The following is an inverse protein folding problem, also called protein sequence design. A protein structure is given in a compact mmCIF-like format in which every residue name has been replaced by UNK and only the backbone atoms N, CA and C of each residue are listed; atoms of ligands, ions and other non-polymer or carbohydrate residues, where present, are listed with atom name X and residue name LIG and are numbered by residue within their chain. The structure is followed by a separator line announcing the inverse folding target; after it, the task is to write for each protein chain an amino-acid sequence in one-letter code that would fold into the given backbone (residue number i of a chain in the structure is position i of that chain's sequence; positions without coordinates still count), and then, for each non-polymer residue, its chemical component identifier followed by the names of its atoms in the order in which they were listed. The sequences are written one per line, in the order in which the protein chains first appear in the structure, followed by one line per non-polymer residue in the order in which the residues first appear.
data_IF_347113590139
#
_entry.id   IF_347113590139
#
_cell.length_a   1.000
_cell.length_b   1.000
_cell.length_c   1.000
_cell.angle_alpha   90.00
_cell.angle_beta   90.00
_cell.angle_gamma   90.00
#
_symmetry.space_group_name_H-M   'P 1'
#
loop_
_entity.id
_entity.type
_entity.pdbx_description
1 polymer ?
#
# COMPACT_ATOMS: atom_id res chain seq x y z
N UNK A 1 -4.46 -3.63 -8.50
CA UNK A 1 -5.78 -3.66 -8.95
C UNK A 1 -6.20 -4.27 -9.84
N UNK A 2 -7.55 -5.28 -10.16
CA UNK A 2 -8.13 -5.06 -11.34
C UNK A 2 -8.63 -4.20 -12.24
N UNK A 3 -9.19 -4.17 -13.23
CA UNK A 3 -9.38 -3.16 -14.30
C UNK A 3 -10.36 -2.77 -13.97
N UNK A 4 -11.27 -2.92 -13.15
CA UNK A 4 -12.43 -2.45 -12.46
C UNK A 4 -12.57 -1.69 -11.32
N UNK A 5 -10.76 -1.71 -10.56
CA UNK A 5 -10.36 -0.59 -9.49
C UNK A 5 -10.79 -1.42 -8.08
N UNK A 6 -10.70 -2.92 -8.18
CA UNK A 6 -10.83 -4.01 -7.33
C UNK A 6 -9.23 -4.13 -6.53
N UNK A 7 -9.19 -4.13 -5.36
CA UNK A 7 -7.53 -4.76 -5.06
C UNK A 7 -7.85 -6.00 -4.12
N UNK A 8 -8.91 -6.52 -3.61
CA UNK A 8 -9.86 -7.68 -3.21
C UNK A 8 -10.97 -8.01 -3.66
N UNK A 9 -11.44 -9.16 -3.83
CA UNK A 9 -12.97 -9.89 -4.57
C UNK A 9 -13.40 -9.28 -2.76
N UNK A 10 -14.51 -9.77 -2.75
CA UNK A 10 -15.69 -9.40 -1.68
C UNK A 10 -15.31 -9.58 -0.42
N UNK A 11 -15.04 -11.12 -0.53
CA UNK A 11 -14.61 -12.38 0.97
C UNK A 11 -13.07 -11.67 1.11
N UNK A 12 -12.52 -10.65 0.82
CA UNK A 12 -11.33 -10.32 0.62
C UNK A 12 -10.46 -11.53 0.31
N UNK A 13 -10.96 -12.41 -0.87
CA UNK A 13 -9.70 -13.00 -1.74
C UNK A 13 -8.84 -12.31 -3.18
N UNK A 14 -7.89 -12.79 -3.12
CA UNK A 14 -6.90 -12.26 -3.82
C UNK A 14 -5.77 -13.18 -4.83
N UNK A 15 -6.96 -14.22 -4.99
CA UNK A 15 -6.15 -15.44 -5.97
C UNK A 15 -5.64 -15.24 -7.19
N UNK A 16 -6.86 -14.04 -7.95
CA UNK A 16 -6.51 -13.67 -9.22
C UNK A 16 -5.18 -12.34 -9.45
N UNK A 17 -4.13 -12.27 -8.50
CA UNK A 17 -3.50 -11.50 -8.37
C UNK A 17 -2.26 -12.65 -8.39
N UNK A 18 -1.81 -12.67 -9.94
CA UNK A 18 -0.81 -13.93 -10.91
C UNK A 18 0.34 -13.32 -10.40
N UNK A 19 1.48 -13.99 -9.75
CA UNK A 19 3.42 -13.36 -10.04
C UNK A 19 3.50 -13.67 -11.52
N UNK A 20 4.02 -12.47 -11.51
CA UNK A 20 4.83 -12.55 -12.83
C UNK A 20 6.34 -12.28 -12.72
N UNK A 21 7.38 -12.94 -13.31
CA UNK A 21 8.72 -12.89 -13.23
C UNK A 21 9.54 -11.93 -13.18
N UNK A 22 8.77 -10.88 -14.17
CA UNK A 22 9.60 -10.05 -14.68
C UNK A 22 9.13 -8.39 -13.75
N UNK A 23 8.68 -9.20 -12.37
CA UNK A 23 8.24 -8.24 -11.17
C UNK A 23 9.62 -8.39 -10.14
N UNK A 24 10.45 -7.00 -10.05
CA UNK A 24 11.78 -7.54 -9.39
C UNK A 24 10.97 -7.58 -7.38
N UNK A 25 10.53 -8.28 -6.79
CA UNK A 25 10.36 -7.85 -5.82
C UNK A 25 11.26 -7.41 -4.94
N UNK A 26 12.59 -7.79 -4.92
CA UNK A 26 13.71 -7.58 -4.29
C UNK A 26 14.50 -5.94 -4.44
N UNK A 27 14.34 -5.60 -5.80
CA UNK A 27 14.90 -4.38 -5.83
C UNK A 27 13.92 -2.88 -5.76
N UNK A 28 11.99 -3.85 -5.86
CA UNK A 28 11.06 -2.98 -5.46
C UNK A 28 11.06 -2.69 -3.84
N UNK A 29 11.31 -3.57 -3.41
CA UNK A 29 11.43 -3.64 -1.91
C UNK A 29 12.57 -2.88 -1.01
N UNK A 30 13.76 -3.04 -1.46
CA UNK A 30 14.90 -2.04 -1.64
C UNK A 30 14.58 -0.39 -1.86
N UNK A 31 13.99 0.03 -2.01
CA UNK A 31 13.29 1.09 -2.03
C UNK A 31 13.03 1.95 -0.95
N UNK A 32 12.70 0.72 -0.05
CA UNK A 32 11.52 1.79 1.06
C UNK A 32 12.70 1.00 2.10
N UNK A 33 12.40 2.22 3.42
CA UNK A 33 12.76 1.49 4.68
C UNK A 33 11.75 1.89 5.60
N UNK A 34 10.54 2.08 5.05
CA UNK A 34 9.49 2.17 5.95
C UNK A 34 8.06 1.71 5.43
N UNK A 35 7.51 0.66 5.71
CA UNK A 35 6.19 0.58 5.79
C UNK A 35 4.80 0.89 6.26
N UNK A 36 3.96 1.48 6.12
CA UNK A 36 2.59 1.95 6.59
C UNK A 36 1.61 1.03 6.26
N UNK A 37 0.47 0.95 6.87
CA UNK A 37 -0.25 0.01 6.39
C UNK A 37 -1.68 -0.31 7.62
N UNK A 38 -2.64 -0.21 7.20
CA UNK A 38 -3.82 -0.38 8.30
C UNK A 38 -3.76 -1.81 8.71
N UNK A 39 -4.51 -2.03 10.02
CA UNK A 39 -4.87 -3.59 10.62
C UNK A 39 -5.28 -5.04 9.63
N UNK A 40 -6.18 -4.71 9.01
CA UNK A 40 -6.77 -5.63 8.15
C UNK A 40 -5.57 -5.98 6.91
N UNK A 41 -4.84 -4.81 6.56
CA UNK A 41 -3.79 -5.32 5.53
C UNK A 41 -2.48 -6.04 6.45
N UNK A 42 -2.23 -5.65 7.87
CA UNK A 42 -1.06 -6.30 8.25
C UNK A 42 -1.53 -7.98 8.89
N UNK A 43 -2.87 -8.11 9.23
CA UNK A 43 -3.15 -9.12 9.40
C UNK A 43 -3.11 -10.06 8.11
N UNK A 44 -3.81 -9.94 6.73
CA UNK A 44 -3.59 -10.68 6.15
C UNK A 44 -2.47 -11.01 5.51
N UNK A 45 -1.62 -9.73 5.17
CA UNK A 45 0.24 -10.11 5.14
C UNK A 45 0.89 -10.90 6.12
N UNK A 46 0.37 -11.25 7.64
CA UNK A 46 1.17 -11.52 8.52
C UNK A 46 0.47 -13.43 8.60
N UNK A 47 -0.70 -13.38 8.31
CA UNK A 47 -1.32 -15.06 7.56
C UNK A 47 -0.42 -15.55 6.52
N UNK A 48 0.00 -14.83 5.73
CA UNK A 48 1.21 -15.31 4.66
C UNK A 48 2.44 -15.94 5.14
N UNK A 49 2.63 -16.01 6.95
CA UNK A 49 4.32 -16.33 7.08
C UNK A 49 4.99 -15.17 7.29
N UNK A 50 4.69 -14.23 6.92
CA UNK A 50 5.62 -12.78 6.22
C UNK A 50 6.73 -12.91 7.91
N UNK A 51 7.70 -13.35 8.21
CA UNK A 51 8.57 -12.57 8.88
C UNK A 51 8.99 -11.35 8.83
N UNK A 52 8.26 -10.46 9.62
CA UNK A 52 8.57 -8.62 9.60
C UNK A 52 9.59 -8.47 9.66
N UNK A 53 10.74 -8.98 10.08
CA UNK A 53 12.61 -8.59 10.46
C UNK A 53 13.12 -9.11 9.42
N UNK A 54 12.79 -9.67 8.61
CA UNK A 54 13.57 -10.45 7.56
C UNK A 54 14.49 -9.10 6.51
N UNK A 55 14.10 -7.92 7.29
CA UNK A 55 14.69 -7.03 5.31
C UNK A 55 14.96 -5.76 6.50
N UNK A 56 14.85 -5.51 7.87
CA UNK A 56 15.48 -4.48 8.51
C UNK A 56 14.86 -3.18 8.65
N UNK A 57 13.27 -3.26 7.56
CA UNK A 57 12.41 -1.91 7.59
C UNK A 57 11.79 -1.92 8.47
N UNK A 58 11.56 -0.91 8.64
CA UNK A 58 10.20 -0.09 9.60
C UNK A 58 8.76 -0.41 9.56
N UNK A 59 8.25 -1.51 9.90
CA UNK A 59 6.53 -1.88 10.03
C UNK A 59 5.69 -1.03 10.95
N UNK A 60 4.96 0.10 10.30
CA UNK A 60 3.89 0.63 11.17
C UNK A 60 2.70 0.37 10.63
N UNK A 61 1.83 0.08 12.12
CA UNK A 61 0.28 -0.50 11.48
C UNK A 61 -0.55 0.61 12.14
N UNK A 62 -1.49 0.90 11.75
CA UNK A 62 -2.81 2.12 12.11
C UNK A 62 -3.60 1.24 12.45
N UNK A 63 -4.03 1.38 14.00
CA UNK A 63 -5.41 0.69 14.67
C UNK A 63 -5.61 1.16 15.73
N UNK A 64 -6.69 1.55 16.16
CA UNK A 64 -7.11 1.89 17.01
C UNK A 64 -7.05 0.47 18.83
N UNK A 65 -7.35 -0.70 18.11
CA UNK A 65 -7.74 -1.65 18.86
C UNK A 65 -6.68 -2.94 19.11
N UNK A 66 -5.42 -2.70 17.97
CA UNK A 66 -4.68 -3.72 18.35
C UNK A 66 -3.75 -2.89 19.36
N UNK A 67 -2.99 -4.09 20.13
CA UNK A 67 -1.99 -3.26 21.20
C UNK A 67 -0.30 -3.67 21.26
N UNK A 68 0.34 -2.94 21.65
CA UNK A 68 1.74 -2.74 21.13
C UNK A 68 1.87 -4.23 22.04
N UNK A 69 2.25 -4.62 22.93
CA UNK A 69 2.15 -5.81 23.65
C UNK A 69 2.12 -6.63 23.16
N UNK A 70 0.99 -7.00 22.16
CA UNK A 70 0.88 -8.42 21.62
C UNK A 70 1.76 -8.61 20.09
N UNK A 71 2.59 -7.05 19.44
CA UNK A 71 3.12 -7.19 18.66
C UNK A 71 4.64 -6.33 18.63
N UNK A 72 5.37 -6.86 19.54
CA UNK A 72 6.69 -6.19 19.27
C UNK A 72 7.62 -5.85 18.28
N UNK A 73 7.36 -6.26 17.25
CA UNK A 73 8.52 -6.61 16.03
C UNK A 73 7.28 -5.32 15.10
N UNK A 74 6.06 -4.96 15.53
CA UNK A 74 6.19 -3.84 14.63
C UNK A 74 5.82 -2.14 15.26
N UNK A 75 5.33 -1.00 14.78
CA UNK A 75 5.26 -0.33 15.10
C UNK A 75 3.41 0.07 15.51
N UNK A 76 2.77 0.58 16.32
CA UNK A 76 1.26 0.59 16.17
C UNK A 76 1.11 2.24 16.39
N UNK A 77 0.51 2.67 15.82
CA UNK A 77 0.02 4.20 15.51
C UNK A 77 -1.71 4.02 15.64
N UNK A 78 -1.92 4.77 17.22
CA UNK A 78 -3.47 4.28 17.21
C UNK A 78 -4.48 6.07 17.11
N UNK A 79 -3.42 6.96 16.81
CA UNK A 79 -4.10 8.36 17.03
C UNK A 79 -2.70 9.92 16.30
N UNK A 80 -2.83 10.34 15.80
CA UNK A 80 -1.86 11.46 15.44
C UNK A 80 -1.37 10.93 14.32
N UNK A 81 -1.98 10.06 13.06
CA UNK A 81 -1.59 9.22 11.82
C UNK A 81 -0.48 10.70 11.11
N UNK A 82 -1.40 11.61 10.91
CA UNK A 82 -0.85 12.34 10.01
C UNK A 82 0.34 13.29 10.13
N UNK A 83 0.45 13.88 11.65
CA UNK A 83 2.06 13.88 12.55
C UNK A 83 2.92 13.03 12.26
N UNK A 84 2.73 11.94 13.09
CA UNK A 84 3.67 10.68 12.86
C UNK A 84 3.80 10.55 11.41
N UNK A 85 3.34 10.91 10.22
CA UNK A 85 3.94 10.43 8.97
C UNK A 85 4.44 11.71 8.15
N UNK A 86 4.48 12.95 8.56
CA UNK A 86 5.00 14.53 8.68
C UNK A 86 6.01 14.00 9.55
N UNK A 87 6.07 13.67 10.50
CA UNK A 87 7.49 13.26 11.16
C UNK A 87 8.40 12.64 10.66
N UNK A 88 8.00 11.42 10.39
CA UNK A 88 8.89 10.30 9.73
C UNK A 88 9.32 11.04 7.80
N UNK A 89 8.39 11.97 7.36
CA UNK A 89 8.77 12.27 6.47
C UNK A 89 10.01 13.29 6.18
N UNK A 90 10.06 13.54 7.63
CA UNK A 90 10.95 14.96 7.77
C UNK A 90 12.83 14.11 7.51
N UNK A 91 12.38 12.86 8.25
CA UNK A 91 13.75 12.25 8.90
C UNK A 91 14.48 12.01 7.37
N UNK A 92 15.71 11.38 7.45
CA UNK A 92 16.50 10.77 6.68
C UNK A 92 16.40 9.23 6.12
N UNK A 93 16.43 9.16 5.16
CA UNK A 93 15.94 7.75 4.45
C UNK A 93 15.23 7.77 3.41
N UNK A 94 15.32 6.34 3.11
CA UNK A 94 14.21 6.06 1.95
C UNK A 94 12.66 6.17 1.63
N UNK A 95 12.43 5.74 0.86
CA UNK A 95 10.97 6.28 1.04
C UNK A 95 10.00 5.16 1.74
N UNK A 96 8.65 5.81 2.22
CA UNK A 96 7.77 5.34 2.97
C UNK A 96 6.94 4.44 2.20
N UNK A 97 6.29 3.07 1.95
CA UNK A 97 5.28 2.96 1.45
C UNK A 97 3.91 2.65 2.28
N UNK A 98 3.22 3.30 1.51
CA UNK A 98 1.91 3.62 2.16
C UNK A 98 1.56 1.88 1.02
N UNK A 99 1.55 1.00 2.32
CA UNK A 99 1.48 -0.69 2.01
C UNK A 99 -0.57 -0.97 1.59
N UNK A 100 -1.17 0.16 1.67
CA UNK A 100 -2.43 -0.48 2.53
C UNK A 100 -3.16 -0.38 3.43
N UNK A 101 -4.73 -0.54 3.76
CA UNK A 101 -5.48 -0.65 2.95
C UNK A 101 -5.89 0.57 2.21
N UNK A 102 -7.26 0.73 1.37
CA UNK A 102 -7.88 1.92 1.02
C UNK A 102 -8.03 3.36 1.38
N UNK A 103 -8.74 2.92 3.07
CA UNK A 103 -9.54 3.35 3.45
C UNK A 103 -8.17 4.17 4.40
N UNK A 104 -6.87 3.92 4.47
CA UNK A 104 -5.60 4.76 5.01
C UNK A 104 -4.97 5.09 3.90
N UNK A 105 -5.35 4.90 2.73
CA UNK A 105 -4.74 5.32 1.93
C UNK A 105 -5.56 6.93 1.16
N UNK A 106 -6.78 6.70 1.15
CA UNK A 106 -7.91 8.06 0.82
C UNK A 106 -7.24 8.69 2.40
N UNK A 107 -7.17 8.33 3.51
CA UNK A 107 -6.80 9.21 4.93
C UNK A 107 -5.50 9.92 4.44
N UNK A 108 -4.22 9.23 3.76
CA UNK A 108 -3.46 10.17 3.53
C UNK A 108 -3.14 11.03 2.51
N UNK A 109 -3.74 10.48 1.64
CA UNK A 109 -4.38 11.46 0.27
C UNK A 109 -5.12 12.75 0.41
N UNK A 110 -6.33 12.67 1.58
CA UNK A 110 -6.75 13.73 1.67
C UNK A 110 -5.90 14.53 2.67
N UNK A 111 -5.20 14.28 3.80
CA UNK A 111 -4.17 14.78 4.28
C UNK A 111 -3.11 15.74 3.39
N UNK A 112 -2.27 15.43 2.12
CA UNK A 112 -1.58 15.23 1.02
C UNK A 112 -0.12 14.90 1.68
N UNK A 113 -0.41 13.66 2.19
CA UNK A 113 0.78 13.00 2.25
C UNK A 113 1.11 12.34 1.42
N UNK A 114 0.77 11.92 0.41
CA UNK A 114 0.56 11.08 -0.70
C UNK A 114 1.39 11.56 -1.51
N UNK A 115 2.78 11.53 -1.87
CA UNK A 115 3.99 12.23 -3.18
C UNK A 115 3.48 11.37 -4.55
N UNK A 116 3.40 9.66 -4.58
CA UNK A 116 3.48 9.51 -5.41
C UNK A 116 2.34 8.13 -5.38
N UNK A 117 1.79 7.56 -6.83
CA UNK A 117 1.04 6.50 -6.88
C UNK A 117 1.39 5.54 -7.55
N UNK A 118 2.00 4.35 -6.92
CA UNK A 118 2.25 3.34 -8.07
C UNK A 118 0.99 2.02 -8.37
N UNK A 119 1.02 1.87 -9.19
CA UNK A 119 -0.29 1.06 -9.30
C UNK A 119 -0.03 -0.26 -10.63
N UNK A 120 -0.39 -1.32 -10.16
CA UNK A 120 -0.50 -2.68 -10.46
C UNK A 120 -1.77 -3.19 -11.29
N UNK A 121 -2.35 -2.57 -12.53
CA UNK A 121 -3.69 -3.24 -13.26
C UNK A 121 -3.71 -4.81 -13.53
N UNK A 122 -4.18 -5.60 -13.15
CA UNK A 122 -4.01 -7.49 -13.42
C UNK A 122 -4.95 -7.46 -14.58
N UNK A 123 -4.95 -8.01 -15.38
CA UNK A 123 -6.01 -7.91 -16.47
C UNK A 123 -7.05 -9.25 -16.45
N UNK A 124 -7.84 -8.32 -15.31
CA UNK A 124 -9.19 -8.69 -15.10
C UNK A 124 -10.07 -7.98 -14.67
N UNK A 125 -11.23 -8.84 -14.40
CA UNK A 125 -12.43 -7.43 -14.00
C UNK A 125 -12.87 -8.84 -12.90
N UNK A 126 -13.70 -7.85 -11.68
CA UNK A 126 -13.65 -8.47 -10.71
C UNK A 126 -15.76 -8.72 -10.08
N UNK A 127 -15.75 -7.42 -11.12
CA UNK A 127 -17.51 -7.07 -10.77
C UNK A 127 -17.69 -6.93 -9.80
N UNK A 128 -17.27 -7.06 -8.49
CA UNK A 128 -17.32 -6.81 -6.97
C UNK A 128 -16.59 -6.68 -6.16
N UNK A 129 -16.21 -5.83 -5.19
CA UNK A 129 -15.20 -6.55 -4.18
C UNK A 129 -14.44 -5.32 -3.42
N UNK A 130 -13.38 -5.12 -2.51
CA UNK A 130 -12.87 -4.14 -1.82
C UNK A 130 -12.14 -3.20 -3.18
N UNK A 131 -12.81 -1.81 -2.94
CA UNK A 131 -12.37 -1.14 -3.92
C UNK A 131 -10.84 -0.35 -3.50
N UNK A 132 -9.70 -0.01 -4.65
CA UNK A 132 -8.21 0.52 -4.27
C UNK A 132 -8.75 1.77 -3.07
N UNK A 133 -9.95 2.55 -4.02
CA UNK A 133 -9.50 4.06 -3.55
C UNK A 133 -11.58 3.92 -2.51
N UNK A 134 -12.08 4.51 -1.74
CA UNK A 134 -12.83 4.52 -1.25
C UNK A 134 -13.67 5.86 -1.57
N UNK A 135 -14.74 6.20 -1.54
CA UNK A 135 -15.64 7.60 -2.24
C UNK A 135 -14.64 8.84 -1.13
N UNK A 136 -15.03 9.96 -1.87
CA UNK A 136 -13.60 11.36 -1.45
C UNK A 136 -13.46 12.10 -2.37
N UNK A 137 -13.42 12.99 -2.40
CA UNK A 137 -12.81 13.97 -3.35
C UNK A 137 -11.95 13.62 -4.42
N UNK A 138 -12.50 14.50 -5.83
CA UNK A 138 -11.96 13.83 -6.70
C UNK A 138 -10.56 14.69 -6.75
N UNK A 139 -9.51 13.60 -7.17
CA UNK A 139 -7.95 14.27 -7.39
C UNK A 139 -7.19 13.83 -8.86
N UNK A 140 -6.72 14.90 -9.10
CA UNK A 140 -6.08 14.93 -10.64
C UNK A 140 -4.67 13.99 -10.28
N UNK A 141 -4.46 13.21 -11.55
CA UNK A 141 -2.84 12.85 -11.29
C UNK A 141 -2.01 12.80 -12.61
N UNK A 142 -0.69 13.25 -12.66
CA UNK A 142 -0.01 13.05 -13.79
C UNK A 142 0.87 11.94 -14.11
N UNK A 143 0.68 11.17 -15.14
CA UNK A 143 1.09 9.75 -15.23
C UNK A 143 2.81 10.33 -15.67
N UNK A 144 3.50 9.64 -14.94
CA UNK A 144 5.21 9.96 -15.56
C UNK A 144 5.75 8.53 -15.72
N UNK A 145 5.25 7.11 -15.57
CA UNK A 145 5.58 5.61 -15.57
C UNK A 145 4.62 4.94 -16.25
N UNK A 146 4.60 4.14 -17.56
CA UNK A 146 4.17 3.65 -17.46
C UNK A 146 4.76 1.93 -17.73
N UNK A 147 4.32 0.94 -17.79
CA UNK A 147 5.37 -0.71 -18.54
C UNK A 147 4.22 -1.56 -18.26
N UNK A 148 4.02 -1.87 -19.70
CA UNK A 148 3.51 -3.55 -20.08
C UNK A 148 4.29 -4.64 -19.80
N UNK A 149 3.74 -5.25 -19.29
CA UNK A 149 4.53 -6.71 -18.89
C UNK A 149 4.55 -7.79 -20.04
N UNK A 150 4.61 -8.64 -20.19
CA UNK A 150 4.19 -9.83 -21.41
C UNK A 150 2.96 -10.77 -20.88
N UNK A 151 2.57 -10.91 -19.64
CA UNK A 151 1.40 -11.03 -18.72
C UNK A 151 0.43 -10.51 -19.36
N UNK A 152 0.21 -9.22 -19.47
CA UNK A 152 -0.73 -8.24 -19.76
C UNK A 152 -0.99 -7.34 -18.58
N UNK A 153 0.15 -7.34 -18.06
CA UNK A 153 0.05 -6.61 -16.15
C UNK A 153 0.27 -5.26 -16.41
N UNK A 154 -0.26 -3.99 -16.31
CA UNK A 154 0.30 -2.99 -16.39
C UNK A 154 0.57 -2.45 -15.27
N UNK A 155 1.53 -1.39 -15.18
CA UNK A 155 2.64 -0.66 -14.06
C UNK A 155 2.09 0.50 -14.40
N UNK A 156 1.76 1.22 -13.32
CA UNK A 156 1.41 2.81 -13.59
C UNK A 156 2.20 3.64 -12.69
N UNK A 157 3.03 4.66 -12.86
CA UNK A 157 3.17 5.39 -11.64
C UNK A 157 2.17 6.83 -12.10
N UNK A 158 1.79 7.38 -11.22
CA UNK A 158 1.61 9.05 -11.00
C UNK A 158 1.92 9.45 -9.42
N UNK A 159 2.15 10.92 -9.97
CA UNK A 159 2.43 12.03 -9.22
C UNK A 159 1.30 12.96 -8.99
N UNK A 160 1.07 14.14 -7.83
CA UNK A 160 -0.13 14.50 -7.66
C UNK A 160 0.57 15.99 -7.89
N UNK A 161 -0.25 16.88 -8.83
CA UNK A 161 -0.12 17.91 -9.13
C UNK A 161 0.07 18.76 -7.74
N UNK A 162 1.03 19.69 -7.63
CA UNK A 162 1.41 20.82 -6.90
C UNK A 162 0.35 21.54 -6.25
#
# INVERSE_FOLDING_TARGET
MSVDGFIAGPNSEYDWILPDPAIDFAAMFSRYDTFLMGRKTYEVASERGKSWDKFGQRWIVVSRTMKPEDHPSITILSSGIAEAVIALKAQPGKDIWLFGGGVLFRSMLDAGLVDRIEVTVMPVLLGSGVPMLPEGRRQSLHLTSNKVLPSGILMLTYTLPD
#
